data_IF_412123231246
#
_entry.id   IF_412123231246
#
_cell.length_a   1.000
_cell.length_b   1.000
_cell.length_c   1.000
_cell.angle_alpha   90.00
_cell.angle_beta   90.00
_cell.angle_gamma   90.00
#
_symmetry.space_group_name_H-M   'P 1'
#
loop_
_entity.id
_entity.type
_entity.pdbx_description
1 polymer ?
#
# COMPACT_ATOMS: atom_id res chain seq x y z
N UNK A 1 -2.56 -22.48 -0.47
CA UNK A 1 -1.92 -21.52 0.88
C UNK A 1 -0.44 -20.93 -0.22
N UNK A 2 -1.16 -20.46 -1.72
CA UNK A 2 -0.21 -19.61 -2.70
C UNK A 2 -0.34 -18.70 -3.08
N UNK A 3 -1.42 -17.74 -2.64
CA UNK A 3 -2.07 -16.42 -3.19
C UNK A 3 -0.93 -15.50 -2.10
N UNK A 4 -0.92 -15.66 -1.07
CA UNK A 4 -0.10 -14.27 -0.06
C UNK A 4 1.18 -14.15 -0.53
N UNK A 5 2.23 -14.71 -1.37
CA UNK A 5 3.41 -14.95 -1.64
C UNK A 5 3.69 -13.79 -2.75
N UNK A 6 2.99 -13.62 -3.52
CA UNK A 6 2.49 -13.13 -4.80
C UNK A 6 2.46 -11.30 -4.35
N UNK A 7 1.68 -11.04 -3.76
CA UNK A 7 1.39 -9.85 -3.14
C UNK A 7 2.29 -8.91 -2.55
N UNK A 8 3.38 -9.77 -1.89
CA UNK A 8 4.35 -9.41 -1.14
C UNK A 8 5.62 -8.61 -1.88
N UNK A 9 5.52 -8.92 -3.30
CA UNK A 9 6.52 -8.18 -4.22
C UNK A 9 5.83 -6.96 -4.03
N UNK A 10 4.73 -6.63 -4.01
CA UNK A 10 4.34 -5.33 -4.22
C UNK A 10 4.56 -4.57 -2.97
N UNK A 11 5.20 -4.94 -1.93
CA UNK A 11 5.08 -4.61 -0.48
C UNK A 11 6.65 -4.15 -0.46
N UNK A 12 7.33 -2.84 -1.05
CA UNK A 12 8.89 -3.01 -0.86
C UNK A 12 8.62 -1.67 0.04
N UNK A 13 7.95 -1.13 1.05
CA UNK A 13 8.37 -0.48 2.03
C UNK A 13 7.37 -1.11 3.34
N UNK A 14 8.16 -0.87 4.70
CA UNK A 14 7.45 -1.58 5.59
C UNK A 14 7.36 -0.50 6.59
N UNK A 15 8.61 0.60 6.78
CA UNK A 15 8.46 1.36 7.53
C UNK A 15 8.60 2.63 7.06
N UNK A 16 8.57 3.98 7.60
CA UNK A 16 9.06 5.56 7.01
C UNK A 16 8.78 5.44 5.94
N UNK A 17 7.38 5.25 5.41
CA UNK A 17 6.87 5.31 4.07
C UNK A 17 6.56 6.67 3.46
N UNK A 18 6.62 6.89 2.19
CA UNK A 18 5.54 8.11 1.68
C UNK A 18 4.24 7.79 2.30
N UNK A 19 3.31 9.15 2.30
CA UNK A 19 1.98 9.26 2.34
C UNK A 19 1.66 8.11 1.19
N UNK A 20 1.93 8.76 -0.04
CA UNK A 20 1.79 8.43 -1.53
C UNK A 20 1.69 6.93 -1.55
N UNK A 21 2.56 6.18 -0.86
CA UNK A 21 3.32 4.54 -0.89
C UNK A 21 1.68 4.06 -0.34
N UNK A 22 1.44 4.54 0.43
CA UNK A 22 0.08 3.62 1.72
C UNK A 22 -1.33 4.41 0.69
N UNK A 23 -1.07 5.27 -0.14
CA UNK A 23 -2.36 5.76 -0.59
C UNK A 23 -2.13 5.11 -1.68
N UNK A 24 -1.36 4.80 -2.53
CA UNK A 24 -1.35 3.63 -3.71
C UNK A 24 -1.30 1.84 -3.39
N UNK A 25 -1.25 1.24 -2.62
CA UNK A 25 -1.63 0.55 -2.07
C UNK A 25 -2.99 0.22 -1.70
N UNK A 26 -3.48 1.14 -1.15
CA UNK A 26 -5.05 1.31 -1.42
C UNK A 26 -5.62 1.53 -2.35
N UNK A 27 -5.00 2.32 -3.89
CA UNK A 27 -5.43 2.20 -4.68
C UNK A 27 -5.75 1.09 -5.64
N UNK A 28 -4.56 0.02 -5.51
CA UNK A 28 -4.87 -1.27 -6.07
C UNK A 28 -5.38 -2.38 -5.60
N UNK A 29 -6.18 -1.62 -4.00
CA UNK A 29 -6.51 -2.51 -3.26
C UNK A 29 -5.58 -4.06 -2.35
N UNK A 30 -4.39 -3.61 -2.47
CA UNK A 30 -3.96 -4.08 -1.56
C UNK A 30 -3.47 -4.18 0.37
N UNK A 31 -4.20 -2.59 0.36
CA UNK A 31 -4.59 -1.88 1.67
C UNK A 31 -5.42 -2.54 1.81
N UNK A 32 -6.14 -3.14 3.64
CA UNK A 32 -6.92 -3.78 3.81
C UNK A 32 -7.73 -2.36 4.58
N UNK A 33 -7.36 -1.45 5.52
CA UNK A 33 -7.36 -0.94 6.72
C UNK A 33 -6.12 0.30 6.63
N UNK A 34 -6.40 1.34 7.33
CA UNK A 34 -5.86 2.66 8.04
C UNK A 34 -5.65 3.10 8.92
N UNK A 35 -5.08 3.37 9.80
CA UNK A 35 -5.52 4.27 11.11
C UNK A 35 -3.92 5.13 11.38
N UNK A 36 -4.32 6.20 12.27
CA UNK A 36 -3.94 7.16 12.67
C UNK A 36 -3.13 6.90 13.71
N UNK A 37 -1.59 7.28 13.78
CA UNK A 37 -1.23 7.11 15.20
C UNK A 37 -0.28 8.27 15.63
N UNK A 38 -0.09 8.18 16.72
CA UNK A 38 0.40 9.36 17.26
C UNK A 38 1.89 9.67 17.47
N UNK A 39 2.58 10.42 17.14
CA UNK A 39 4.48 10.21 16.84
C UNK A 39 4.83 11.08 18.38
N UNK A 40 6.28 10.94 18.73
CA UNK A 40 6.99 11.51 19.80
C UNK A 40 6.71 13.37 19.71
N UNK A 41 6.35 13.76 18.43
CA UNK A 41 6.73 15.36 18.56
C UNK A 41 4.61 15.44 18.79
N UNK A 42 4.16 16.87 19.14
CA UNK A 42 3.12 17.16 18.75
C UNK A 42 2.76 18.17 17.35
N UNK A 43 1.44 17.40 17.17
CA UNK A 43 1.09 18.05 15.67
C UNK A 43 1.59 17.03 14.72
N UNK A 44 2.32 15.91 15.33
CA UNK A 44 2.57 14.88 14.08
C UNK A 44 2.42 13.61 14.26
N UNK A 45 1.35 13.07 12.89
CA UNK A 45 1.04 12.18 13.05
C UNK A 45 1.73 10.96 11.89
N UNK A 46 1.32 10.11 11.97
CA UNK A 46 1.81 8.70 10.93
C UNK A 46 0.12 7.99 10.62
N UNK A 47 0.41 7.26 9.50
CA UNK A 47 -0.34 6.20 8.98
C UNK A 47 0.21 4.40 9.25
N UNK A 48 -0.64 3.81 9.98
CA UNK A 48 -0.39 2.50 10.01
C UNK A 48 -1.68 2.00 8.75
N UNK A 49 -1.07 1.22 7.86
CA UNK A 49 -1.78 0.63 7.37
C UNK A 49 -1.48 -0.86 7.31
N UNK A 50 -2.70 -1.62 6.96
CA UNK A 50 -2.52 -3.42 7.56
C UNK A 50 -2.99 -4.14 5.95
N UNK A 51 -1.49 -4.04 5.34
CA UNK A 51 -2.37 -4.77 4.04
C UNK A 51 -2.77 -6.62 3.50
N UNK A 52 -3.14 -6.71 2.74
CA UNK A 52 -3.93 -8.15 2.61
C UNK A 52 -3.23 -9.60 2.78
N UNK A 53 -2.24 -9.32 3.17
CA UNK A 53 -0.70 -10.21 3.91
C UNK A 53 -0.76 -10.33 5.37
N UNK A 54 -1.61 -9.45 5.89
CA UNK A 54 -1.27 -9.15 7.17
C UNK A 54 -0.06 -8.52 7.52
N UNK A 55 0.78 -8.00 6.82
CA UNK A 55 1.76 -7.34 7.24
C UNK A 55 1.36 -5.75 7.21
N UNK A 56 2.11 -5.20 8.08
CA UNK A 56 2.24 -3.62 8.55
C UNK A 56 2.90 -2.90 8.08
N UNK A 57 2.38 -1.91 7.12
CA UNK A 57 3.01 -0.47 6.60
C UNK A 57 3.23 0.42 7.46
N UNK A 58 4.21 1.19 7.91
CA UNK A 58 3.90 2.42 7.94
C UNK A 58 5.03 3.74 7.46
N UNK A 59 4.53 4.87 7.66
CA UNK A 59 4.68 6.17 7.03
C UNK A 59 5.54 6.56 8.47
N UNK A 60 6.73 7.35 7.75
CA UNK A 60 6.82 8.62 8.54
C UNK A 60 6.33 9.40 9.33
N UNK A 61 6.43 10.06 10.27
CA UNK A 61 5.86 11.48 10.85
C UNK A 61 5.89 12.42 9.80
N UNK A 62 3.91 12.68 9.47
CA UNK A 62 3.86 14.12 8.79
C UNK A 62 2.79 15.16 9.50
N UNK A 63 2.51 16.38 9.30
CA UNK A 63 1.82 17.22 9.72
C UNK A 63 0.33 16.52 9.90
N UNK A 64 -0.29 16.68 10.92
CA UNK A 64 -1.29 16.35 11.50
C UNK A 64 -2.29 16.41 9.87
N UNK A 65 -2.54 17.98 9.45
CA UNK A 65 -3.02 18.05 8.17
C UNK A 65 -2.91 17.05 6.92
N UNK A 66 -1.38 16.80 6.71
CA UNK A 66 -0.72 15.59 5.91
C UNK A 66 -1.50 15.05 5.86
N UNK A 67 -1.78 13.85 7.02
CA UNK A 67 -2.17 13.18 7.54
C UNK A 67 -3.63 12.64 6.96
N UNK A 68 -4.26 13.99 7.78
CA UNK A 68 -5.71 13.81 7.69
C UNK A 68 -6.17 13.95 6.29
N UNK A 69 -5.39 14.60 5.11
CA UNK A 69 -5.80 14.72 3.95
C UNK A 69 -5.68 13.34 3.41
N UNK A 70 -4.65 12.74 3.38
CA UNK A 70 -3.82 11.42 2.98
C UNK A 70 -4.92 10.65 3.75
N UNK A 71 -5.93 10.17 4.44
CA UNK A 71 -6.41 9.48 5.10
C UNK A 71 -7.83 9.34 4.39
N UNK A 72 -8.41 10.73 4.10
CA UNK A 72 -9.34 10.97 3.02
C UNK A 72 -9.01 10.37 1.97
N UNK A 73 -8.11 10.37 1.46
CA UNK A 73 -8.03 9.93 -0.02
C UNK A 73 -7.99 8.39 -0.02
N UNK A 74 -7.25 7.72 1.45
CA UNK A 74 -7.49 6.34 1.19
C UNK A 74 -8.30 5.84 1.43
N UNK A 75 -9.26 6.26 2.52
CA UNK A 75 -10.90 5.93 2.25
C UNK A 75 -11.37 5.75 1.11
N UNK A 76 -11.19 6.76 0.17
CA UNK A 76 -11.76 6.45 -1.00
C UNK A 76 -11.07 5.83 -1.80
N UNK A 77 -9.93 5.66 -1.68
CA UNK A 77 -9.78 4.54 -2.74
C UNK A 77 -9.85 2.80 -2.38
N UNK A 78 -10.18 2.79 -1.12
CA UNK A 78 -10.59 1.56 -0.36
C UNK A 78 -12.30 1.14 -1.01
N UNK A 79 -12.77 2.01 -0.83
CA UNK A 79 -13.95 2.02 -1.25
C UNK A 79 -13.96 1.97 -2.90
N UNK A 80 -13.47 2.50 -3.64
CA UNK A 80 -12.96 2.40 -4.98
C UNK A 80 -12.55 0.90 -5.29
N UNK A 81 -11.74 0.80 -4.50
CA UNK A 81 -10.88 -0.67 -4.98
C UNK A 81 -11.80 -1.90 -4.94
N UNK A 82 -12.38 -2.01 -3.61
CA UNK A 82 -13.28 -2.80 -3.25
C UNK A 82 -14.38 -2.97 -4.53
N UNK A 83 -15.03 -1.89 -4.76
CA UNK A 83 -16.12 -1.87 -6.10
C UNK A 83 -15.56 -2.37 -7.16
N UNK A 84 -15.12 -2.64 -7.48
CA UNK A 84 -13.92 -2.85 -8.85
C UNK A 84 -13.15 -4.07 -8.62
N UNK A 85 -13.44 -4.71 -7.56
CA UNK A 85 -12.38 -5.96 -7.44
C UNK A 85 -10.87 -5.69 -7.66
N UNK A 86 -10.56 -4.32 -7.30
CA UNK A 86 -9.03 -4.48 -8.09
C UNK A 86 -7.98 -4.91 -8.15
N UNK A 87 -8.02 -5.71 -6.32
CA UNK A 87 -7.35 -7.10 -6.07
C UNK A 87 -6.90 -8.03 -7.06
N UNK A 88 -8.10 -8.78 -7.53
CA UNK A 88 -8.45 -9.99 -8.36
C UNK A 88 -7.74 -9.57 -9.70
N UNK A 89 -7.53 -8.69 -10.29
CA UNK A 89 -7.09 -7.73 -11.43
C UNK A 89 -5.80 -7.22 -11.12
N UNK A 90 -4.99 -8.06 -10.16
CA UNK A 90 -3.75 -7.37 -10.43
C UNK A 90 -2.70 -8.78 -11.00
N UNK A 91 -1.95 -8.92 -11.77
CA UNK A 91 -0.95 -9.90 -11.90
C UNK A 91 0.35 -9.28 -11.89
N UNK A 92 1.50 -10.14 -11.47
CA UNK A 92 2.79 -9.76 -11.72
C UNK A 92 3.48 -10.47 -12.87
N UNK A 93 3.83 -9.87 -13.68
CA UNK A 93 4.42 -10.00 -15.32
C UNK A 93 6.01 -10.64 -14.93
N UNK A 94 6.16 -11.77 -15.01
CA UNK A 94 7.46 -12.13 -14.68
C UNK A 94 8.24 -11.47 -15.77
N UNK A 95 9.35 -11.05 -15.69
CA UNK A 95 10.32 -10.26 -17.38
C UNK A 95 10.55 -11.93 -18.08
N UNK A 96 10.02 -12.57 -18.79
CA UNK A 96 10.81 -13.29 -19.66
C UNK A 96 12.21 -13.32 -19.89
N UNK A 97 12.66 -14.42 -19.30
CA UNK A 97 14.27 -14.25 -19.97
C UNK A 97 14.12 -14.49 -21.54
N UNK A 98 14.31 -13.12 -22.62
CA UNK A 98 14.36 -13.16 -23.85
C UNK A 98 15.86 -13.89 -24.23
N UNK A 99 15.60 -15.20 -23.87
CA UNK A 99 16.86 -15.64 -24.54
C UNK A 99 17.24 -15.54 -25.71
N UNK A 100 18.97 -15.41 -26.06
CA UNK A 100 18.97 -15.14 -26.88
C UNK A 100 18.69 -16.87 -27.80
N UNK A 101 17.64 -16.41 -28.91
CA UNK A 101 18.17 -17.34 -30.27
C UNK A 101 18.61 -16.47 -31.43
N UNK A 102 19.95 -17.45 -31.51
CA UNK A 102 20.46 -16.54 -32.90
C UNK A 102 19.30 -17.53 -34.37
N UNK A 103 19.37 -16.62 -35.03
CA UNK A 103 19.54 -16.99 -36.45
C UNK A 103 19.71 -16.03 -37.13
#
# INVERSE_FOLDING_TARGET
MESSSQFDTYITCEKDCSLRYIEALAMIGLLEKAEVVECEEQRFRKIRGVVVTGRVVETKCFLDEEVNQSLRIINIYLGFARSNKAKEKLAVVESGTSGNEAL
#
